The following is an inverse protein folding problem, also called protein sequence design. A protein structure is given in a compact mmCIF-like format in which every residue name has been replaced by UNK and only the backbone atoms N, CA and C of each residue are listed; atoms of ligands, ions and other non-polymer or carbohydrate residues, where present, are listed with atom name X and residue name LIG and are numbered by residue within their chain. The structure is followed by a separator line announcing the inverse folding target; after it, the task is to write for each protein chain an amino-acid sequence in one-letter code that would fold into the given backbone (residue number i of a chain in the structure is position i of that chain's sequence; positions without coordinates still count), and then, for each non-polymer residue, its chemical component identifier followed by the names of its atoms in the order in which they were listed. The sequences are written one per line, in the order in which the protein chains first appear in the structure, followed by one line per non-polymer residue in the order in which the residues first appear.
data_IF_128990564254
#
_entry.id   IF_128990564254
#
_cell.length_a   1.000
_cell.length_b   1.000
_cell.length_c   1.000
_cell.angle_alpha   90.00
_cell.angle_beta   90.00
_cell.angle_gamma   90.00
#
_symmetry.space_group_name_H-M   'P 1'
#
loop_
_entity.id
_entity.type
_entity.pdbx_description
1 polymer ?
#
# COMPACT_ATOMS: atom_id res chain seq x y z
N UNK A 1 -12.59 1.66 10.36
CA UNK A 1 -13.93 1.60 10.62
C UNK A 1 -14.66 2.67 9.66
N UNK A 2 -16.53 2.39 9.58
CA UNK A 2 -17.15 3.28 8.89
C UNK A 2 -18.20 2.68 9.42
N UNK A 3 -19.22 4.16 9.40
CA UNK A 3 -20.42 4.39 10.24
C UNK A 3 -21.40 4.09 8.33
N UNK A 4 -22.74 3.12 9.14
CA UNK A 4 -23.48 2.57 7.73
C UNK A 4 -25.00 2.68 7.79
N UNK A 5 -25.20 3.02 7.03
CA UNK A 5 -26.71 2.62 6.84
C UNK A 5 -27.26 1.29 6.12
N UNK A 6 -27.74 0.26 6.45
CA UNK A 6 -28.52 -1.00 5.42
C UNK A 6 -29.89 -0.91 5.34
N UNK A 7 -29.86 -0.92 3.86
CA UNK A 7 -30.80 -0.91 3.61
C UNK A 7 -31.63 -2.42 3.62
N UNK A 8 -32.86 -2.39 3.27
CA UNK A 8 -33.68 -3.08 3.62
C UNK A 8 -33.95 -4.53 2.10
N UNK A 9 -33.90 -4.45 1.25
CA UNK A 9 -33.79 -4.55 0.10
C UNK A 9 -32.32 -3.79 -1.00
N UNK A 10 -32.30 -5.06 -2.33
CA UNK A 10 -31.74 -4.25 -3.21
C UNK A 10 -32.84 -3.93 -4.49
N UNK A 11 -32.98 -2.62 -4.74
CA UNK A 11 -33.54 -2.09 -6.07
C UNK A 11 -32.71 -2.00 -7.28
N UNK A 12 -33.32 -1.06 -8.20
CA UNK A 12 -33.06 -1.05 -9.69
C UNK A 12 -31.07 -0.18 -8.94
N UNK A 13 -30.30 -0.31 -9.79
CA UNK A 13 -28.68 -0.36 -9.22
C UNK A 13 -29.11 1.51 -9.81
N UNK A 14 -29.46 1.51 -11.50
CA UNK A 14 -29.49 2.42 -12.49
C UNK A 14 -30.19 3.31 -11.13
N UNK A 15 -31.79 3.00 -11.01
CA UNK A 15 -32.64 3.95 -9.99
C UNK A 15 -32.39 4.53 -8.79
N UNK A 16 -31.22 3.71 -8.03
CA UNK A 16 -30.63 4.53 -6.86
C UNK A 16 -29.49 5.01 -6.91
N UNK A 17 -28.58 5.40 -8.02
CA UNK A 17 -27.53 6.00 -8.84
C UNK A 17 -28.35 7.42 -9.27
N UNK A 18 -29.19 7.64 -9.79
CA UNK A 18 -30.05 8.09 -10.15
C UNK A 18 -30.41 9.44 -9.07
N UNK A 19 -31.14 8.68 -8.63
CA UNK A 19 -31.80 9.35 -6.96
C UNK A 19 -30.52 9.77 -6.24
N UNK A 20 -29.41 9.59 -6.38
CA UNK A 20 -28.78 9.80 -5.28
C UNK A 20 -27.67 10.79 -6.32
N UNK A 21 -28.06 10.89 -7.98
CA UNK A 21 -26.94 11.76 -8.37
C UNK A 21 -27.76 13.01 -7.93
N UNK A 22 -29.09 12.98 -8.19
CA UNK A 22 -30.24 14.40 -8.06
C UNK A 22 -29.83 15.12 -6.57
N UNK A 23 -29.71 14.19 -5.60
CA UNK A 23 -29.28 15.21 -4.10
C UNK A 23 -28.08 15.34 -4.06
N UNK A 24 -27.29 14.56 -4.06
CA UNK A 24 -25.81 15.22 -4.32
C UNK A 24 -25.41 16.36 -5.33
N UNK A 25 -25.76 16.39 -6.48
CA UNK A 25 -25.93 17.41 -7.15
C UNK A 25 -26.55 18.88 -6.40
N UNK A 26 -27.94 18.64 -6.13
CA UNK A 26 -28.16 20.05 -5.72
C UNK A 26 -27.81 20.36 -4.26
N UNK A 27 -26.87 19.54 -3.64
CA UNK A 27 -26.20 20.05 -2.52
C UNK A 27 -24.27 20.06 -2.59
N UNK A 28 -23.85 20.08 -4.10
CA UNK A 28 -22.76 20.38 -4.16
C UNK A 28 -22.08 19.27 -4.40
N UNK A 29 -22.36 18.18 -4.73
CA UNK A 29 -21.56 16.76 -4.52
C UNK A 29 -21.79 15.98 -6.04
N UNK A 30 -21.21 15.00 -6.14
CA UNK A 30 -21.40 14.40 -7.25
C UNK A 30 -21.45 12.61 -7.20
N UNK A 31 -21.82 12.13 -7.86
CA UNK A 31 -22.03 10.10 -7.37
C UNK A 31 -20.78 9.69 -8.83
N UNK A 32 -20.18 9.39 -8.78
CA UNK A 32 -19.28 8.65 -9.20
C UNK A 32 -18.98 7.46 -9.38
N UNK A 33 -18.89 6.33 -10.16
CA UNK A 33 -18.09 5.18 -10.13
C UNK A 33 -17.82 4.80 -9.21
N UNK A 34 -16.88 4.26 -8.28
CA UNK A 34 -15.92 4.34 -7.11
C UNK A 34 -14.83 3.34 -8.01
N UNK A 35 -15.04 2.30 -8.70
CA UNK A 35 -14.15 1.92 -9.42
C UNK A 35 -14.78 1.59 -11.18
N UNK A 36 -13.77 1.48 -12.01
CA UNK A 36 -14.46 1.34 -13.19
C UNK A 36 -14.82 -0.55 -13.65
N UNK A 37 -14.34 -1.12 -13.05
CA UNK A 37 -14.29 -2.43 -13.12
C UNK A 37 -15.42 -3.63 -11.98
N UNK A 38 -15.94 -2.61 -10.90
CA UNK A 38 -16.10 -3.04 -10.08
C UNK A 38 -18.26 -2.28 -10.30
N UNK A 39 -18.58 -2.94 -11.15
CA UNK A 39 -20.51 -2.50 -10.99
C UNK A 39 -20.85 -2.54 -9.80
N UNK A 40 -22.31 -1.66 -9.18
CA UNK A 40 -23.01 -1.55 -8.39
C UNK A 40 -22.02 -1.28 -7.21
N UNK A 41 -20.68 -0.42 -7.15
CA UNK A 41 -20.24 0.43 -5.77
C UNK A 41 -19.69 2.03 -6.79
N UNK A 42 -20.47 2.80 -5.82
CA UNK A 42 -20.28 4.49 -6.34
C UNK A 42 -19.73 5.47 -4.91
N UNK A 43 -19.24 6.10 -5.66
CA UNK A 43 -18.77 7.18 -4.55
C UNK A 43 -19.56 8.55 -4.80
N UNK A 44 -19.92 9.10 -3.52
CA UNK A 44 -20.51 10.50 -3.88
C UNK A 44 -19.40 11.40 -3.16
N UNK A 45 -18.84 12.56 -3.87
CA UNK A 45 -17.33 12.76 -4.00
C UNK A 45 -18.25 14.89 -3.76
N UNK A 46 -17.29 15.42 -2.99
CA UNK A 46 -15.87 15.28 -2.09
C UNK A 46 -16.30 14.58 -0.80
N UNK A 47 -17.73 13.96 -0.27
CA UNK A 47 -18.03 14.10 0.97
C UNK A 47 -17.81 11.91 1.11
N UNK A 48 -17.24 11.44 0.66
CA UNK A 48 -16.16 10.13 0.87
C UNK A 48 -17.57 9.29 1.52
N UNK A 49 -18.64 9.70 0.72
CA UNK A 49 -19.71 8.76 0.85
C UNK A 49 -19.87 7.28 -0.48
N UNK A 50 -19.75 6.10 0.70
CA UNK A 50 -19.86 4.92 -0.39
C UNK A 50 -21.38 4.66 -0.53
N UNK A 51 -21.97 4.73 -1.57
CA UNK A 51 -22.79 3.27 -1.86
C UNK A 51 -22.34 2.33 -2.80
N UNK A 52 -22.55 0.77 -1.65
CA UNK A 52 -22.60 -0.42 -2.65
C UNK A 52 -23.63 -1.75 -2.79
N UNK A 53 -23.73 -2.31 -3.34
CA UNK A 53 -25.49 -2.38 -4.01
C UNK A 53 -24.78 -4.33 -4.73
N UNK A 54 -23.93 -4.92 -4.22
CA UNK A 54 -22.95 -5.68 -4.98
C UNK A 54 -24.01 -6.87 -4.05
N UNK A 55 -23.68 -6.87 -2.40
CA UNK A 55 -24.27 -8.32 -1.65
C UNK A 55 -25.15 -7.24 -0.76
N UNK A 56 -24.93 -6.58 0.15
CA UNK A 56 -25.38 -5.69 0.84
C UNK A 56 -25.74 -4.57 0.86
N UNK A 57 -26.69 -4.08 0.18
CA UNK A 57 -27.31 -2.16 -0.10
C UNK A 57 -26.94 -1.15 0.91
N UNK A 58 -25.94 -0.95 0.75
CA UNK A 58 -25.61 0.19 2.35
C UNK A 58 -25.20 1.71 1.74
N UNK A 59 -25.41 2.51 2.27
CA UNK A 59 -24.52 3.68 2.33
C UNK A 59 -23.10 3.85 3.55
N UNK A 60 -22.36 3.92 3.41
CA UNK A 60 -20.90 4.07 4.30
C UNK A 60 -20.37 5.16 4.37
N UNK A 61 -19.31 5.95 5.59
CA UNK A 61 -18.90 6.73 5.80
C UNK A 61 -17.43 6.40 6.26
N UNK A 62 -16.51 7.04 6.08
CA UNK A 62 -15.21 6.77 6.97
C UNK A 62 -15.19 7.63 7.96
N UNK A 63 -14.74 6.41 9.14
CA UNK A 63 -14.80 7.44 10.42
C UNK A 63 -13.44 8.03 10.37
N UNK A 64 -13.11 9.19 9.42
CA UNK A 64 -11.84 9.89 9.62
C UNK A 64 -11.67 10.85 11.17
N UNK A 65 -10.09 10.62 11.40
CA UNK A 65 -9.58 12.14 12.64
C UNK A 65 -10.83 13.30 12.66
N UNK A 66 -10.15 13.73 11.49
CA UNK A 66 -10.62 14.96 10.69
C UNK A 66 -11.66 15.46 10.24
N UNK A 67 -13.14 14.23 10.24
CA UNK A 67 -14.44 14.87 10.11
C UNK A 67 -15.43 15.31 10.91
N UNK A 68 -15.91 16.15 10.77
CA UNK A 68 -16.93 17.18 11.45
C UNK A 68 -17.69 15.73 11.73
N UNK A 69 -18.48 15.17 12.62
CA UNK A 69 -19.10 14.25 12.94
C UNK A 69 -20.34 14.68 12.44
N UNK A 70 -21.15 15.90 13.04
CA UNK A 70 -22.22 16.10 12.70
C UNK A 70 -22.75 16.37 11.07
N UNK A 71 -21.84 17.11 10.16
CA UNK A 71 -21.80 17.23 8.79
C UNK A 71 -21.60 16.08 7.83
N UNK A 72 -20.97 15.17 8.68
CA UNK A 72 -20.96 14.36 7.90
C UNK A 72 -22.37 12.99 7.93
N UNK A 73 -22.75 12.79 9.13
CA UNK A 73 -24.05 12.36 9.17
C UNK A 73 -24.51 13.07 8.66
N UNK A 74 -25.04 13.98 9.13
CA UNK A 74 -26.08 15.00 8.19
C UNK A 74 -26.28 14.90 6.16
N UNK A 75 -25.18 14.20 5.80
CA UNK A 75 -24.73 14.18 4.06
C UNK A 75 -25.25 12.56 4.33
N UNK A 76 -24.70 11.72 5.18
CA UNK A 76 -25.72 10.46 4.96
C UNK A 76 -26.93 9.91 5.41
N UNK A 77 -27.34 10.62 6.12
CA UNK A 77 -28.63 11.03 6.97
C UNK A 77 -29.54 11.47 5.41
N UNK A 78 -29.18 12.59 4.14
CA UNK A 78 -29.94 13.49 3.78
C UNK A 78 -29.59 12.07 2.56
N UNK A 79 -28.83 11.52 2.11
CA UNK A 79 -28.94 10.29 1.05
C UNK A 79 -29.70 9.17 1.59
N UNK A 80 -29.43 8.77 2.99
CA UNK A 80 -30.63 7.08 2.95
C UNK A 80 -31.84 8.04 2.53
N UNK A 81 -32.68 8.91 3.51
CA UNK A 81 -33.70 9.56 3.29
C UNK A 81 -34.68 10.11 1.92
N UNK A 82 -33.70 10.09 1.08
CA UNK A 82 -33.69 10.13 -0.14
C UNK A 82 -33.96 8.97 -1.14
N UNK A 83 -33.44 7.98 -0.69
CA UNK A 83 -34.01 6.48 -0.89
C UNK A 83 -34.79 5.98 -0.76
N UNK A 84 -35.44 6.24 0.55
CA UNK A 84 -37.26 5.89 0.96
C UNK A 84 -38.19 6.32 -0.38
N UNK A 85 -37.75 7.25 -0.91
CA UNK A 85 -38.36 7.59 -2.33
C UNK A 85 -38.51 6.27 -3.11
N UNK A 86 -37.74 5.55 -3.11
CA UNK A 86 -37.58 4.31 -4.04
C UNK A 86 -38.16 2.64 -3.21
N UNK A 87 -38.83 3.97 -1.97
CA UNK A 87 -39.44 2.25 -0.83
C UNK A 87 -38.23 1.47 -0.35
N UNK A 88 -36.93 2.26 -0.39
CA UNK A 88 -35.71 1.54 0.64
C UNK A 88 -35.94 1.90 1.69
N UNK A 89 -35.46 1.40 2.67
CA UNK A 89 -35.67 1.29 3.67
C UNK A 89 -34.29 1.28 4.80
N UNK A 90 -33.87 2.63 4.83
CA UNK A 90 -32.48 2.47 5.57
C UNK A 90 -32.68 2.22 7.61
N UNK A 91 -31.59 1.55 7.78
CA UNK A 91 -31.87 1.01 9.34
C UNK A 91 -30.33 1.64 9.50
N UNK A 92 -30.12 2.63 10.68
CA UNK A 92 -28.89 2.75 10.92
C UNK A 92 -28.19 1.94 11.69
N UNK A 93 -26.99 0.90 11.38
CA UNK A 93 -26.72 -0.25 11.95
C UNK A 93 -26.09 -0.20 13.38
N UNK A 94 -25.67 0.98 13.68
CA UNK A 94 -25.16 1.59 15.10
C UNK A 94 -26.04 1.92 16.41
N UNK A 95 -27.11 1.88 15.92
CA UNK A 95 -28.05 2.29 16.33
C UNK A 95 -29.29 1.76 16.47
N UNK A 96 -29.65 0.73 15.22
CA UNK A 96 -30.72 -0.37 15.31
C UNK A 96 -31.67 0.57 14.64
N UNK A 97 -31.70 1.81 14.62
CA UNK A 97 -33.02 2.68 14.65
C UNK A 97 -33.23 3.05 13.11
N UNK A 98 -34.71 2.84 12.45
CA UNK A 98 -35.31 2.98 10.78
C UNK A 98 -34.86 4.67 10.73
N UNK A 99 -33.66 5.16 9.51
CA UNK A 99 -33.53 6.57 9.28
C UNK A 99 -34.94 7.82 9.04
N UNK A 100 -36.21 6.25 9.19
CA UNK A 100 -36.86 7.60 8.60
C UNK A 100 -37.99 7.85 10.20
N UNK A 101 -37.49 7.17 11.21
CA UNK A 101 -37.72 7.28 12.84
C UNK A 101 -36.95 8.35 13.27
N UNK A 102 -35.69 8.35 13.05
CA UNK A 102 -34.56 9.73 13.41
C UNK A 102 -35.00 11.12 12.96
N UNK A 103 -35.63 11.58 14.03
CA UNK A 103 -35.85 13.36 14.26
C UNK A 103 -34.82 14.11 14.85
N UNK A 104 -33.80 13.90 15.01
CA UNK A 104 -32.69 14.18 15.44
C UNK A 104 -31.51 13.84 15.18
N UNK A 105 -30.45 14.43 14.66
CA UNK A 105 -29.36 13.44 14.13
C UNK A 105 -28.27 13.86 15.14
N UNK A 106 -28.48 14.41 16.58
CA UNK A 106 -27.58 14.42 17.52
C UNK A 106 -27.14 12.85 18.33
N UNK A 107 -27.70 12.21 18.00
CA UNK A 107 -27.41 10.22 18.60
C UNK A 107 -26.56 9.84 17.54
N UNK A 108 -26.80 9.56 16.50
CA UNK A 108 -26.07 9.63 15.32
C UNK A 108 -24.84 9.87 15.08
N UNK A 109 -24.76 11.30 15.23
CA UNK A 109 -23.60 12.50 15.38
C UNK A 109 -22.71 12.01 16.67
N UNK A 110 -23.54 11.34 17.73
CA UNK A 110 -22.48 11.04 18.76
C UNK A 110 -21.82 10.09 18.88
N UNK A 111 -22.85 8.88 18.19
CA UNK A 111 -22.15 7.85 18.05
C UNK A 111 -20.62 8.13 16.66
N UNK A 112 -21.50 8.65 15.72
CA UNK A 112 -20.38 8.51 14.69
C UNK A 112 -19.18 9.22 15.46
N UNK A 113 -18.63 10.17 16.00
CA UNK A 113 -17.98 11.00 17.27
C UNK A 113 -17.05 9.86 17.94
N UNK A 114 -18.02 8.88 18.58
CA UNK A 114 -17.55 7.80 19.21
C UNK A 114 -16.77 6.94 18.73
N UNK A 115 -16.95 6.66 17.13
CA UNK A 115 -16.46 5.78 16.81
C UNK A 115 -15.10 6.27 15.91
N UNK A 116 -15.21 7.64 15.87
CA UNK A 116 -13.90 8.38 15.69
C UNK A 116 -12.80 8.60 16.67
N UNK A 117 -13.65 8.52 17.61
CA UNK A 117 -12.75 7.90 18.69
C UNK A 117 -12.12 6.92 18.94
N UNK A 118 -12.81 6.09 18.83
CA UNK A 118 -12.31 4.06 18.94
C UNK A 118 -11.70 3.61 17.83
N UNK A 119 -11.92 4.55 16.91
CA UNK A 119 -10.89 4.32 15.73
C UNK A 119 -9.16 5.00 16.15
N UNK A 120 -9.25 6.12 16.72
CA UNK A 120 -7.95 7.00 17.30
C UNK A 120 -7.60 6.14 18.19
N UNK A 121 -6.78 5.18 17.79
CA UNK A 121 -5.97 4.16 18.86
C UNK A 121 -5.45 4.91 19.43
N UNK A 122 -4.99 4.22 20.51
CA UNK A 122 -3.81 4.60 21.69
C UNK A 122 -3.46 3.77 21.30
N UNK A 123 -3.12 2.39 21.07
CA UNK A 123 -2.28 1.43 20.86
C UNK A 123 -2.26 0.73 20.03
N UNK A 124 -1.49 0.07 18.92
CA UNK A 124 -1.90 -0.78 17.49
C UNK A 124 -2.40 -2.08 17.50
N UNK A 125 -2.43 -2.47 18.42
CA UNK A 125 -2.77 -3.90 18.34
C UNK A 125 -3.84 -4.78 18.17
N UNK A 126 -5.16 -4.20 18.18
CA UNK A 126 -6.33 -4.58 17.85
C UNK A 126 -6.31 -5.30 15.99
N UNK A 127 -6.66 -6.71 15.94
CA UNK A 127 -6.70 -7.25 14.54
C UNK A 127 -8.20 -6.66 14.01
N UNK A 128 -7.92 -6.11 12.80
CA UNK A 128 -8.88 -6.04 12.05
C UNK A 128 -9.80 -7.11 11.86
N UNK A 129 -11.28 -7.38 11.94
CA UNK A 129 -12.35 -8.13 11.52
C UNK A 129 -12.10 -9.01 9.89
N UNK A 130 -11.98 -10.01 10.07
CA UNK A 130 -11.96 -10.59 8.44
C UNK A 130 -13.26 -10.56 8.01
N UNK A 131 -12.98 -9.68 7.20
CA UNK A 131 -14.23 -9.28 6.15
C UNK A 131 -14.51 -7.77 6.30
N UNK A 132 -13.31 -7.08 5.48
CA UNK A 132 -13.77 -5.93 5.32
C UNK A 132 -13.41 -5.25 3.68
N UNK A 133 -14.46 -4.29 3.15
CA UNK A 133 -14.34 -2.69 2.78
C UNK A 133 -13.04 -1.83 3.65
N UNK A 134 -11.77 -1.98 3.04
CA UNK A 134 -10.76 -1.30 4.01
C UNK A 134 -10.83 -0.18 3.42
N UNK A 135 -10.98 0.59 4.40
CA UNK A 135 -10.50 2.27 4.42
C UNK A 135 -9.22 2.40 5.17
N UNK A 136 -8.23 2.91 4.32
CA UNK A 136 -6.47 3.38 4.59
C UNK A 136 -6.75 3.92 5.55
N UNK A 137 -6.01 3.73 6.40
CA UNK A 137 -6.01 4.99 7.69
C UNK A 137 -4.82 6.36 6.67
N UNK A 138 -5.43 7.64 7.70
CA UNK A 138 -5.64 8.63 6.90
C UNK A 138 -3.68 8.91 7.20
N UNK A 139 -3.06 9.25 5.73
CA UNK A 139 -1.59 9.31 5.39
C UNK A 139 -1.38 10.80 5.87
N UNK A 140 -1.00 11.03 6.77
CA UNK A 140 -0.45 12.97 6.67
C UNK A 140 0.71 13.07 5.74
N UNK A 141 0.31 13.49 5.04
CA UNK A 141 1.34 13.91 3.95
C UNK A 141 2.69 15.12 3.84
N UNK A 142 1.85 15.88 5.42
CA UNK A 142 2.74 16.93 5.50
C UNK A 142 4.74 16.85 5.24
N UNK A 143 5.09 17.89 4.50
CA UNK A 143 6.46 17.70 4.51
C UNK A 143 6.81 16.45 3.84
N UNK A 144 6.13 16.28 3.58
CA UNK A 144 6.84 14.42 1.99
C UNK A 144 6.61 15.31 0.88
N UNK A 145 7.97 14.92 0.08
CA UNK A 145 7.84 15.63 -1.34
C UNK A 145 7.87 14.20 -2.16
N UNK A 146 6.90 13.29 -3.50
CA UNK A 146 7.25 12.68 -3.55
C UNK A 146 8.45 12.49 -4.89
N UNK A 147 8.45 11.35 -5.26
CA UNK A 147 9.81 11.35 -6.36
C UNK A 147 9.70 11.09 -7.55
N UNK A 148 9.59 11.99 -8.19
CA UNK A 148 9.32 11.89 -9.94
C UNK A 148 10.69 11.36 -10.43
N UNK A 149 10.37 9.77 -10.73
CA UNK A 149 11.67 8.95 -11.41
C UNK A 149 11.92 9.80 -12.90
N UNK A 150 13.40 9.53 -13.78
CA UNK A 150 13.32 9.62 -14.98
C UNK A 150 12.49 8.57 -15.25
N UNK A 151 11.49 9.04 -16.42
CA UNK A 151 10.79 7.89 -17.06
C UNK A 151 9.24 7.74 -16.43
N UNK A 152 9.40 7.83 -15.45
CA UNK A 152 7.89 7.86 -14.57
C UNK A 152 7.98 6.51 -14.11
N UNK A 153 6.77 6.14 -14.61
CA UNK A 153 6.26 4.46 -13.79
C UNK A 153 6.18 3.63 -14.82
N UNK A 154 6.93 3.86 -15.87
CA UNK A 154 7.20 2.77 -16.88
C UNK A 154 7.97 1.74 -16.08
N UNK A 155 8.59 0.35 -15.86
CA UNK A 155 8.54 -0.81 -15.97
C UNK A 155 10.52 -0.75 -16.55
N UNK A 156 11.57 -0.55 -15.59
CA UNK A 156 13.00 -0.60 -15.93
C UNK A 156 13.30 -1.37 -17.18
N UNK A 157 12.68 -2.39 -17.07
CA UNK A 157 12.91 -2.92 -18.56
C UNK A 157 12.18 -2.83 -19.88
N UNK A 158 11.33 -1.58 -19.43
CA UNK A 158 10.72 -1.20 -20.76
C UNK A 158 11.13 0.42 -21.13
N UNK A 159 12.08 0.80 -20.54
CA UNK A 159 12.20 2.10 -20.32
C UNK A 159 14.22 1.79 -22.12
N UNK A 160 14.01 3.13 -22.41
CA UNK A 160 15.67 3.02 -23.21
C UNK A 160 16.36 2.60 -22.26
N UNK A 161 17.70 2.05 -22.85
CA UNK A 161 18.77 2.03 -21.95
C UNK A 161 19.21 3.09 -21.58
N UNK A 162 19.56 4.33 -22.12
CA UNK A 162 19.41 5.37 -21.59
C UNK A 162 18.37 5.89 -19.95
N UNK A 163 17.58 6.26 -20.79
CA UNK A 163 16.57 6.24 -19.38
C UNK A 163 16.62 5.48 -18.00
N UNK A 164 16.78 3.59 -18.45
CA UNK A 164 17.29 3.22 -17.42
C UNK A 164 18.39 3.30 -16.60
N UNK A 165 19.24 3.68 -17.63
CA UNK A 165 20.60 3.99 -16.62
C UNK A 165 20.58 5.47 -15.82
N UNK A 166 19.85 6.09 -16.49
CA UNK A 166 19.20 8.20 -16.06
C UNK A 166 18.87 7.62 -14.44
N UNK A 167 17.54 6.78 -14.78
CA UNK A 167 17.16 6.27 -13.33
C UNK A 167 18.00 5.64 -12.35
N UNK A 168 18.64 4.81 -12.55
CA UNK A 168 19.82 4.01 -11.94
C UNK A 168 20.28 5.58 -10.64
N UNK A 169 20.96 5.96 -12.14
CA UNK A 169 21.73 7.14 -11.08
C UNK A 169 21.17 8.07 -10.89
N UNK A 170 20.01 8.96 -11.06
CA UNK A 170 19.01 9.68 -10.05
C UNK A 170 18.47 8.55 -8.58
N UNK A 171 18.72 7.49 -8.54
CA UNK A 171 18.07 6.60 -7.49
C UNK A 171 19.36 6.86 -6.71
N UNK A 172 20.39 6.24 -6.93
CA UNK A 172 21.85 5.89 -6.12
C UNK A 172 22.27 7.39 -6.00
N UNK A 173 21.95 8.48 -6.26
CA UNK A 173 22.66 9.85 -5.95
C UNK A 173 21.71 10.91 -4.88
N UNK A 174 20.36 9.63 -5.17
CA UNK A 174 19.65 10.91 -4.20
C UNK A 174 19.30 10.14 -2.69
N UNK A 175 20.04 8.70 -2.62
CA UNK A 175 19.55 7.55 -1.31
C UNK A 175 18.97 8.04 -0.52
N UNK A 176 20.08 9.30 0.20
CA UNK A 176 19.65 9.85 1.77
C UNK A 176 18.74 11.02 1.74
N UNK A 177 18.74 11.59 0.46
CA UNK A 177 17.19 12.19 0.17
C UNK A 177 16.08 11.73 0.49
N UNK A 178 16.10 10.60 -0.13
CA UNK A 178 14.80 9.67 -0.29
C UNK A 178 14.74 9.24 0.93
N UNK A 179 15.71 8.70 1.56
CA UNK A 179 15.34 8.26 2.88
C UNK A 179 14.96 9.02 4.40
N UNK A 180 15.60 10.12 4.09
CA UNK A 180 14.62 11.43 5.05
C UNK A 180 13.77 11.82 4.65
N UNK A 181 13.10 11.62 3.11
CA UNK A 181 11.80 12.36 2.86
C UNK A 181 10.70 11.00 3.01
N UNK A 182 11.12 9.86 3.67
CA UNK A 182 10.11 8.89 4.03
C UNK A 182 10.13 8.72 5.38
N UNK A 183 11.50 9.34 5.93
CA UNK A 183 11.48 10.04 7.57
C UNK A 183 10.72 10.53 8.32
N UNK A 184 10.97 12.02 7.22
CA UNK A 184 9.65 13.08 7.45
C UNK A 184 8.11 12.13 7.64
N UNK A 185 8.11 11.26 6.67
CA UNK A 185 6.67 10.99 6.40
C UNK A 185 6.35 10.24 7.43
N UNK A 186 7.19 9.27 7.80
CA UNK A 186 6.28 8.31 9.19
C UNK A 186 6.68 9.40 10.40
N UNK A 187 7.45 10.06 10.53
CA UNK A 187 7.71 11.13 11.82
C UNK A 187 6.30 11.95 11.64
N UNK A 188 5.74 12.65 10.46
CA UNK A 188 4.27 13.20 10.69
C UNK A 188 3.40 12.15 10.75
N UNK A 189 3.69 11.21 10.76
CA UNK A 189 2.29 10.10 10.93
C UNK A 189 2.42 9.60 12.53
N UNK A 190 3.19 9.69 13.42
CA UNK A 190 3.71 9.84 14.94
C UNK A 190 4.67 8.38 15.27
N UNK A 191 5.63 7.95 14.21
CA UNK A 191 6.46 7.60 14.74
C UNK A 191 8.07 7.68 14.09
N UNK A 192 9.30 7.09 14.52
CA UNK A 192 10.50 7.14 14.20
C UNK A 192 10.92 5.93 13.16
N UNK A 193 11.46 6.41 11.59
CA UNK A 193 11.73 5.34 10.87
C UNK A 193 13.28 5.07 11.61
N UNK A 194 13.74 3.30 11.74
CA UNK A 194 14.54 2.93 12.07
C UNK A 194 14.73 1.49 11.77
N UNK A 195 15.80 0.66 12.25
CA UNK A 195 15.98 -0.53 11.91
C UNK A 195 15.53 -1.77 13.40
N UNK A 196 15.47 -0.93 13.95
CA UNK A 196 15.11 -1.91 15.14
C UNK A 196 13.98 -2.72 14.94
N UNK A 197 13.67 -4.06 15.66
CA UNK A 197 12.93 -4.82 15.30
C UNK A 197 11.00 -3.98 15.17
N UNK A 198 11.28 -3.01 16.34
CA UNK A 198 9.99 -2.39 16.62
C UNK A 198 9.50 -1.50 15.56
N UNK A 199 10.46 -0.40 15.18
CA UNK A 199 10.05 0.42 14.49
C UNK A 199 9.92 -0.04 12.38
N UNK A 200 10.48 -1.46 12.43
CA UNK A 200 10.13 -2.05 11.55
C UNK A 200 8.67 -2.52 11.50
N UNK A 201 8.41 -3.08 12.78
CA UNK A 201 6.60 -3.27 12.47
C UNK A 201 6.00 -2.30 12.64
N UNK A 202 6.45 -1.19 13.19
CA UNK A 202 5.49 -0.05 12.93
C UNK A 202 5.59 1.04 11.58
N UNK A 203 6.05 0.28 10.87
CA UNK A 203 6.69 1.43 9.54
C UNK A 203 5.13 0.04 8.95
N UNK A 204 5.94 -1.29 9.20
CA UNK A 204 4.47 -2.61 8.59
C UNK A 204 3.25 -2.47 8.57
N UNK A 205 2.98 -1.73 9.64
CA UNK A 205 1.64 -2.01 9.99
C UNK A 205 1.06 -0.37 9.82
N UNK A 206 1.66 0.51 9.96
CA UNK A 206 1.39 1.60 9.13
C UNK A 206 1.29 1.55 7.81
N UNK A 207 1.81 1.22 6.68
CA UNK A 207 2.13 0.50 5.67
C UNK A 207 1.05 -0.01 5.04
N UNK A 208 0.75 -1.16 5.37
CA UNK A 208 -0.33 -1.89 5.36
C UNK A 208 -1.61 -1.17 5.48
N UNK A 209 -1.71 -0.79 6.68
CA UNK A 209 -3.33 -0.23 7.28
C UNK A 209 -4.02 0.95 6.31
N UNK A 210 -2.30 2.16 5.76
CA UNK A 210 -2.53 3.60 5.24
C UNK A 210 -2.61 3.15 3.85
N UNK A 211 -2.14 2.36 3.22
CA UNK A 211 -1.98 2.45 2.04
C UNK A 211 -2.91 2.46 0.87
N UNK A 212 -3.30 3.37 -0.12
CA UNK A 212 -4.22 4.01 -1.25
C UNK A 212 -4.43 3.07 -2.55
N UNK A 213 -5.29 1.82 -2.42
CA UNK A 213 -5.15 1.23 -3.95
C UNK A 213 -6.32 2.27 -4.57
N UNK A 214 -5.38 2.43 -6.00
CA UNK A 214 -6.25 3.46 -7.09
C UNK A 214 -7.07 2.63 -7.61
N UNK A 215 -7.38 1.15 -7.64
CA UNK A 215 -7.70 -0.43 -8.40
C UNK A 215 -6.92 -0.42 -9.55
N UNK A 216 -7.25 -1.71 -9.93
CA UNK A 216 -6.91 -3.00 -10.69
C UNK A 216 -5.08 -2.97 -10.76
N UNK A 217 -4.84 -3.12 -9.17
CA UNK A 217 -3.62 -3.40 -8.62
C UNK A 217 -2.91 -2.42 -9.00
N UNK A 218 -2.66 -0.83 -9.04
CA UNK A 218 -2.62 0.10 -8.98
C UNK A 218 -2.31 1.03 -7.72
N UNK A 219 -1.21 1.42 -7.55
CA UNK A 219 -1.00 2.76 -6.15
C UNK A 219 -1.58 3.60 -6.48
N UNK A 220 -2.05 4.87 -5.89
CA UNK A 220 -2.15 6.38 -5.72
C UNK A 220 -0.98 6.75 -6.33
N UNK A 221 -0.78 7.55 -6.87
CA UNK A 221 0.66 8.08 -6.90
C UNK A 221 1.85 8.92 -6.10
N UNK A 222 1.48 9.21 -5.08
CA UNK A 222 2.24 9.13 -3.93
C UNK A 222 2.37 8.04 -3.32
N UNK A 223 1.96 6.69 -3.04
CA UNK A 223 1.82 5.64 -2.76
C UNK A 223 3.14 4.89 -3.26
N UNK A 224 3.24 5.01 -4.90
CA UNK A 224 4.21 4.43 -5.11
C UNK A 224 5.73 5.04 -5.06
N UNK A 225 5.65 6.68 -5.08
CA UNK A 225 7.25 7.03 -4.46
C UNK A 225 7.53 6.53 -2.98
N UNK A 226 6.61 6.32 -2.01
CA UNK A 226 6.30 5.93 -0.64
C UNK A 226 7.20 4.49 -1.01
N UNK A 227 6.57 3.53 -1.76
CA UNK A 227 7.14 2.20 -1.91
C UNK A 227 8.39 2.18 -2.66
N UNK A 228 8.61 3.31 -3.38
CA UNK A 228 10.14 3.08 -3.57
C UNK A 228 11.29 3.75 -2.69
N UNK A 229 10.84 4.62 -1.57
CA UNK A 229 12.14 5.40 -0.96
C UNK A 229 11.55 4.26 0.24
N UNK A 230 10.92 3.37 0.24
CA UNK A 230 11.08 1.78 1.33
C UNK A 230 11.75 0.79 0.87
N UNK A 231 11.67 0.63 -0.57
CA UNK A 231 13.15 -0.09 -1.23
C UNK A 231 13.97 0.70 -1.23
N UNK A 232 14.01 1.68 -1.11
CA UNK A 232 15.76 2.40 -0.68
C UNK A 232 16.17 2.41 0.62
N UNK A 233 15.34 1.96 1.70
CA UNK A 233 15.44 2.11 2.92
C UNK A 233 15.90 0.55 3.11
N UNK A 234 14.93 -0.34 2.49
CA UNK A 234 15.26 -1.70 2.33
C UNK A 234 16.77 -2.12 2.27
N UNK A 235 16.90 -1.56 1.09
CA UNK A 235 18.54 -2.36 0.22
C UNK A 235 19.69 -0.99 1.10
N UNK A 236 19.68 0.42 1.89
CA UNK A 236 20.54 0.64 2.08
C UNK A 236 21.06 0.28 3.86
N UNK A 237 19.42 -0.13 4.46
CA UNK A 237 19.52 -1.14 5.36
C UNK A 237 20.50 -2.63 5.27
N UNK A 238 19.88 -2.94 4.26
CA UNK A 238 21.05 -4.07 3.81
C UNK A 238 21.98 -4.36 4.12
N UNK A 239 22.54 -3.12 2.78
CA UNK A 239 24.17 -2.55 2.54
C UNK A 239 24.98 -2.58 3.55
N UNK A 240 24.45 -1.78 4.44
CA UNK A 240 25.23 -1.28 5.90
C UNK A 240 25.46 -2.86 6.62
N UNK A 241 24.22 -3.41 6.46
CA UNK A 241 24.71 -5.02 7.20
C UNK A 241 25.33 -5.80 6.37
N UNK A 242 25.79 -5.36 5.34
CA UNK A 242 26.46 -6.73 4.74
C UNK A 242 27.21 -5.37 3.90
N UNK A 243 28.36 -4.90 3.70
CA UNK A 243 29.22 -4.01 2.90
C UNK A 243 29.71 -4.45 1.76
N UNK A 244 29.51 -5.19 1.35
CA UNK A 244 30.51 -5.70 0.07
C UNK A 244 29.25 -5.89 -1.04
N UNK A 245 27.44 -5.37 -0.09
CA UNK A 245 26.70 -5.55 -1.27
C UNK A 245 26.53 -3.58 -2.33
N UNK A 246 26.51 -3.74 -3.47
CA UNK A 246 25.84 -2.50 -3.78
C UNK A 246 24.72 -2.28 -4.64
N UNK A 247 24.31 -0.60 -4.74
CA UNK A 247 22.99 -1.17 -5.86
C UNK A 247 23.87 -1.14 -7.18
N UNK A 248 23.55 -1.83 -7.92
CA UNK A 248 23.60 -2.11 -9.68
C UNK A 248 22.82 -2.00 -10.25
N UNK A 249 23.83 -1.84 -11.40
CA UNK A 249 22.45 -1.41 -12.63
C UNK A 249 22.74 -2.79 -13.43
N UNK A 250 21.53 -3.62 -13.94
CA UNK A 250 21.64 -4.78 -14.49
C UNK A 250 21.56 -4.29 -16.03
N UNK A 251 22.85 -4.30 -16.61
CA UNK A 251 22.77 -3.93 -18.38
C UNK A 251 23.08 -5.42 -19.42
N UNK A 252 22.94 -6.35 -18.71
CA UNK A 252 23.79 -7.66 -19.55
C UNK A 252 22.50 -8.61 -19.69
N UNK A 253 22.15 -9.30 -21.25
CA UNK A 253 21.19 -9.82 -21.08
C UNK A 253 19.86 -9.41 -21.98
N UNK A 254 18.59 -9.96 -21.57
CA UNK A 254 17.50 -8.98 -22.49
C UNK A 254 16.03 -9.44 -21.39
N UNK A 255 15.32 -8.17 -21.61
CA UNK A 255 14.19 -8.64 -20.58
C UNK A 255 13.56 -10.40 -20.16
N UNK A 256 13.76 -11.23 -21.80
CA UNK A 256 13.30 -12.57 -21.37
C UNK A 256 14.49 -13.48 -20.50
N UNK A 257 15.39 -12.91 -20.96
CA UNK A 257 16.71 -13.97 -20.33
C UNK A 257 16.76 -13.62 -18.69
N UNK A 258 16.39 -12.27 -18.10
CA UNK A 258 17.29 -11.82 -16.95
C UNK A 258 15.86 -11.07 -16.09
N UNK A 259 15.46 -11.30 -15.32
CA UNK A 259 14.05 -10.87 -14.78
C UNK A 259 14.43 -9.34 -14.10
N UNK A 260 15.40 -9.29 -13.80
CA UNK A 260 15.42 -7.31 -13.45
C UNK A 260 16.78 -7.14 -14.52
N UNK A 261 16.40 -7.22 -15.61
CA UNK A 261 16.74 -6.69 -16.77
C UNK A 261 16.51 -5.16 -17.05
N UNK A 262 17.79 -4.06 -16.99
CA UNK A 262 18.09 -2.42 -16.69
C UNK A 262 17.09 -2.84 -15.33
N UNK A 263 16.94 -3.01 -14.48
CA UNK A 263 16.27 -2.94 -13.33
C UNK A 263 17.72 -2.26 -12.62
N UNK A 264 17.63 -1.75 -11.87
CA UNK A 264 18.25 -1.28 -9.88
C UNK A 264 18.18 -2.09 -9.04
N UNK A 265 18.99 -3.03 -8.69
CA UNK A 265 19.19 -4.04 -7.68
C UNK A 265 20.58 -4.04 -7.03
N UNK A 266 20.37 -4.50 -5.80
CA UNK A 266 21.11 -4.78 -5.01
C UNK A 266 21.97 -6.34 -5.52
N UNK A 267 23.37 -5.82 -5.64
CA UNK A 267 24.54 -6.95 -6.44
C UNK A 267 25.49 -7.57 -5.30
N UNK A 268 26.18 -8.38 -5.59
CA UNK A 268 27.57 -8.72 -4.09
C UNK A 268 27.10 -9.86 -3.85
N UNK A 269 25.86 -10.46 -4.05
CA UNK A 269 25.49 -11.46 -3.40
C UNK A 269 26.42 -13.39 -4.12
N UNK A 270 27.24 -13.90 -3.21
CA UNK A 270 27.88 -15.02 -3.82
C UNK A 270 27.91 -16.52 -3.30
N UNK A 271 26.63 -16.29 -2.41
CA UNK A 271 25.90 -17.79 -1.66
C UNK A 271 24.44 -18.06 -2.24
N UNK A 272 23.54 -17.26 -2.79
CA UNK A 272 22.38 -17.37 -3.74
C UNK A 272 22.35 -18.10 -4.78
N UNK A 273 21.53 -18.60 -5.15
CA UNK A 273 20.99 -19.16 -6.29
C UNK A 273 20.78 -17.71 -7.50
N UNK A 274 20.55 -16.42 -7.42
CA UNK A 274 21.16 -15.30 -8.02
C UNK A 274 21.88 -13.98 -7.40
N UNK A 275 22.72 -13.79 -7.77
CA UNK A 275 23.89 -12.67 -7.78
C UNK A 275 23.58 -11.54 -7.55
N UNK A 276 21.69 -11.14 -8.10
CA UNK A 276 21.10 -9.82 -7.76
C UNK A 276 19.97 -10.34 -7.05
N UNK A 277 19.64 -9.28 -5.90
CA UNK A 277 18.28 -9.07 -5.13
C UNK A 277 17.74 -7.79 -5.93
N UNK A 278 16.40 -7.95 -6.18
CA UNK A 278 15.47 -6.84 -6.88
C UNK A 278 14.80 -6.62 -5.93
N UNK A 279 15.09 -5.43 -4.59
CA UNK A 279 14.64 -4.82 -3.27
C UNK A 279 13.26 -4.33 -4.03
N UNK A 280 13.31 -3.62 -4.91
CA UNK A 280 11.93 -2.54 -5.30
C UNK A 280 11.26 -3.26 -6.11
N UNK A 281 11.40 -4.49 -6.54
CA UNK A 281 10.30 -5.96 -6.87
C UNK A 281 9.61 -6.23 -5.30
N UNK A 282 10.47 -6.63 -5.01
CA UNK A 282 9.85 -7.63 -3.02
C UNK A 282 8.85 -6.62 -2.66
N UNK A 283 9.44 -5.24 -2.49
CA UNK A 283 8.83 -4.23 -1.29
C UNK A 283 6.91 -3.83 -2.55
N UNK A 284 7.24 -3.61 -4.00
CA UNK A 284 5.99 -3.63 -4.78
C UNK A 284 5.21 -5.00 -4.99
N UNK A 285 5.59 -6.64 -4.65
CA UNK A 285 4.74 -7.19 -4.36
C UNK A 285 4.32 -7.76 -3.28
N UNK A 286 5.00 -7.01 -1.79
CA UNK A 286 4.54 -6.76 -0.78
C UNK A 286 3.16 -6.54 -1.01
N UNK A 287 2.66 -5.41 -1.44
CA UNK A 287 1.52 -4.59 -0.99
C UNK A 287 0.63 -5.10 -2.56
N UNK A 288 1.65 -5.44 -3.79
CA UNK A 288 0.36 -5.84 -5.08
C UNK A 288 -0.24 -7.13 -4.97
N UNK A 289 0.30 -8.01 -4.47
CA UNK A 289 -0.51 -9.40 -4.51
C UNK A 289 -2.05 -9.60 -4.19
N UNK A 290 -2.74 -9.22 -4.74
CA UNK A 290 -4.16 -10.08 -5.51
C UNK A 290 -3.64 -11.88 -6.09
N UNK A 291 -2.69 -12.37 -6.07
CA UNK A 291 -2.25 -13.16 -6.24
C UNK A 291 -2.56 -14.57 -5.32
N UNK A 292 -2.70 -14.25 -3.98
CA UNK A 292 -3.07 -14.67 -2.39
C UNK A 292 -3.80 -15.63 -2.74
N UNK A 293 -5.04 -15.09 -3.43
CA UNK A 293 -6.27 -15.93 -3.72
C UNK A 293 -6.15 -16.94 -4.57
N UNK A 294 -5.25 -17.17 -4.96
CA UNK A 294 -5.44 -18.61 -5.70
C UNK A 294 -5.05 -19.99 -4.15
N UNK A 295 -5.97 -20.68 -4.42
CA UNK A 295 -5.87 -21.63 -3.64
C UNK A 295 -4.84 -22.63 -4.32
N UNK A 296 -3.19 -22.89 -3.46
CA UNK A 296 -2.30 -23.81 -3.34
C UNK A 296 -2.83 -25.03 -3.18
N UNK A 297 -3.67 -25.61 -3.85
CA UNK A 297 -4.10 -27.23 -3.95
C UNK A 297 -5.18 -27.35 -2.89
N UNK A 298 -6.12 -28.16 -3.38
CA UNK A 298 -7.32 -28.94 -2.51
C UNK A 298 -6.74 -29.18 -1.10
N UNK A 299 -7.18 -28.82 0.10
CA UNK A 299 -7.09 -29.68 1.48
C UNK A 299 -7.16 -28.97 2.33
N UNK A 300 -6.91 -27.81 2.41
CA UNK A 300 -6.70 -26.90 3.38
C UNK A 300 -7.49 -25.81 4.28
N UNK A 301 -8.13 -26.18 5.21
CA UNK A 301 -9.30 -24.98 5.81
C UNK A 301 -8.55 -23.77 6.50
N UNK A 302 -7.57 -23.88 6.38
CA UNK A 302 -6.89 -22.38 6.67
C UNK A 302 -6.15 -21.49 6.26
N UNK A 303 -6.64 -20.55 5.82
CA UNK A 303 -6.35 -19.14 4.85
C UNK A 303 -4.94 -18.94 5.63
N UNK A 304 -3.80 -19.01 5.18
CA UNK A 304 -2.40 -18.09 5.97
C UNK A 304 -2.71 -16.78 5.54
N UNK A 305 -2.97 -16.30 7.04
CA UNK A 305 -3.03 -14.73 7.54
C UNK A 305 -2.25 -13.61 6.63
N UNK A 306 -2.08 -13.25 5.67
CA UNK A 306 -1.84 -12.37 4.25
C UNK A 306 -0.89 -11.42 4.97
N UNK A 307 -1.22 -10.95 6.29
CA UNK A 307 -0.63 -9.86 6.53
C UNK A 307 0.82 -10.58 7.59
N UNK A 308 0.11 -11.68 7.67
CA UNK A 308 1.62 -12.20 8.65
C UNK A 308 3.02 -12.80 7.99
N UNK A 309 2.52 -13.12 6.91
CA UNK A 309 2.89 -13.48 5.72
C UNK A 309 4.30 -12.10 5.22
N UNK A 310 3.42 -10.52 5.06
CA UNK A 310 3.86 -9.52 4.83
C UNK A 310 4.66 -8.81 5.58
N UNK A 311 4.12 -9.08 7.16
CA UNK A 311 5.22 -8.86 8.23
C UNK A 311 6.33 -9.47 7.89
N UNK A 312 6.02 -10.94 7.75
CA UNK A 312 7.60 -11.98 7.53
C UNK A 312 8.40 -11.11 6.79
N UNK A 313 8.18 -11.13 5.37
CA UNK A 313 8.46 -10.96 4.54
C UNK A 313 9.77 -9.57 4.75
N UNK A 314 9.11 -8.57 5.12
CA UNK A 314 9.80 -7.52 5.27
C UNK A 314 10.46 -7.56 6.47
N UNK A 315 10.20 -8.47 7.33
CA UNK A 315 11.47 -8.44 8.58
C UNK A 315 12.22 -9.55 8.21
N UNK A 316 11.76 -10.77 7.47
CA UNK A 316 13.22 -11.31 6.68
C UNK A 316 14.07 -10.89 5.86
N UNK A 317 13.36 -9.31 5.32
CA UNK A 317 14.51 -8.66 4.27
C UNK A 317 15.55 -7.78 5.29
N UNK A 318 14.55 -7.31 6.02
CA UNK A 318 15.40 -6.23 6.70
C UNK A 318 16.91 -6.71 7.84
N UNK A 319 15.79 -7.98 8.45
CA UNK A 319 16.30 -9.11 9.42
C UNK A 319 17.56 -10.44 8.70
N UNK A 320 17.86 -10.46 7.15
CA UNK A 320 18.61 -11.55 6.85
C UNK A 320 19.61 -11.32 7.29
N UNK A 321 20.03 -12.69 8.34
CA UNK A 321 21.09 -13.47 8.55
C UNK A 321 22.48 -12.54 7.72
N UNK A 322 23.08 -11.93 8.63
CA UNK A 322 24.71 -11.63 8.28
C UNK A 322 25.26 -12.34 7.22
N UNK A 323 25.51 -12.42 6.16
CA UNK A 323 26.33 -13.67 5.25
C UNK A 323 27.80 -13.01 5.89
N UNK A 324 28.78 -14.00 6.11
CA UNK A 324 30.23 -14.04 6.17
C UNK A 324 31.17 -13.34 5.46
N UNK A 325 31.57 -12.17 5.22
CA UNK A 325 32.40 -11.32 4.39
C UNK A 325 33.21 -12.50 2.98
N UNK A 326 32.84 -12.33 1.86
CA UNK A 326 33.28 -13.35 0.99
C UNK A 326 35.16 -13.48 1.55
N UNK A 327 35.34 -15.04 1.77
CA UNK A 327 36.59 -15.38 1.64
C UNK A 327 37.23 -14.91 0.65
N UNK A 328 37.90 -14.37 0.33
CA UNK A 328 38.61 -13.83 -1.17
C UNK A 328 39.49 -14.66 -1.48
N UNK A 329 39.45 -15.69 -2.26
CA UNK A 329 40.19 -17.03 -2.52
C UNK A 329 41.09 -16.35 -3.80
N UNK A 330 42.35 -15.51 -3.82
CA UNK A 330 42.27 -15.00 -5.16
C UNK A 330 42.87 -16.44 -6.22
N UNK A 331 42.28 -16.35 -7.31
CA UNK A 331 42.85 -17.23 -8.07
C UNK A 331 44.22 -17.70 -8.26
N UNK A 332 44.73 -19.09 -8.62
CA UNK A 332 45.77 -19.67 -8.22
C UNK A 332 46.86 -18.75 -9.13
N UNK A 333 46.60 -18.58 -10.45
CA UNK A 333 47.16 -17.46 -10.81
C UNK A 333 47.71 -15.88 -10.54
N UNK A 334 46.92 -14.95 -9.88
CA UNK A 334 47.12 -14.52 -9.00
C UNK A 334 47.43 -14.18 -7.64
N UNK A 335 47.46 -15.50 -7.17
CA UNK A 335 48.15 -16.01 -6.41
C UNK A 335 49.60 -16.21 -5.94
N UNK A 336 50.41 -16.66 -7.40
CA UNK A 336 51.36 -17.26 -7.92
C UNK A 336 52.19 -15.70 -8.35
N UNK A 337 51.17 -14.70 -9.31
CA UNK A 337 51.56 -13.47 -9.35
C UNK A 337 51.81 -12.92 -8.53
N UNK A 338 51.14 -12.84 -7.20
CA UNK A 338 51.64 -11.78 -5.57
C UNK A 338 52.68 -12.27 -5.11
N UNK A 339 52.97 -13.64 -5.41
CA UNK A 339 53.91 -14.00 -4.71
C UNK A 339 55.38 -14.56 -5.50
N UNK A 340 55.34 -13.59 -6.66
CA UNK A 340 56.67 -13.76 -7.12
C UNK A 340 56.99 -14.69 -8.39
N UNK A 341 56.46 -15.49 -7.97
CA UNK A 341 56.43 -17.01 -8.93
C UNK A 341 55.78 -16.31 -10.37
N UNK A 342 56.78 -16.48 -11.91
CA UNK A 342 56.39 -16.32 -12.62
C UNK A 342 55.40 -17.55 -13.28
N UNK A 343 54.25 -17.49 -14.04
CA UNK A 343 53.46 -17.92 -14.35
C UNK A 343 53.68 -18.71 -16.13
N UNK A 344 54.38 -19.60 -16.10
CA UNK A 344 54.64 -20.28 -17.23
C UNK A 344 52.89 -20.57 -18.16
N UNK A 345 53.23 -19.11 -18.80
CA UNK A 345 51.60 -19.39 -19.55
C UNK A 345 52.16 -20.31 -21.11
N UNK A 346 51.97 -21.42 -20.62
CA UNK A 346 51.90 -22.52 -21.98
C UNK A 346 51.70 -22.23 -23.02
N UNK A 347 51.04 -22.93 -24.55
CA UNK A 347 51.46 -22.39 -25.66
C UNK A 347 50.25 -22.26 -26.07
#
# INVERSE_FOLDING_TARGET
MVYRIDFDKAPDTEAMVAELANTANAAGAQVVPAFEDREGRYRIEPWDITLDVDWQVHLSIPTRPDADPALAVERLYLMARDLDSLGLHGVDRELGTSVSEVTSLDAPAREFAAQIERSRSPVPDALAPVDTDRVPWPTNWNGYNPFELVGGRIASADLSKEDARARFEQVTSRIDERISELGKLVLANGFELGTSPEQIEQLTNWLIHSIEDAGHNQLRPHWQSVLYDLAIFVGESLIQRIPYLTWTFVAKGTRRSVESYQGTVIGGFTKTLSPTFDVFRVVTTLIGATELDTPLGAGSTQQPDVSARRMKLLSDLINKKDEPEPKFEPPESLKAYMEGRAVDVGP
#
